data_IF_049144247429
#
_entry.id   IF_049144247429
#
_cell.length_a   1.000
_cell.length_b   1.000
_cell.length_c   1.000
_cell.angle_alpha   90.00
_cell.angle_beta   90.00
_cell.angle_gamma   90.00
#
_symmetry.space_group_name_H-M   'P 1'
#
loop_
_entity.id
_entity.type
_entity.pdbx_description
1 polymer ?
#
# COMPACT_ATOMS: atom_id res chain seq x y z
N UNK A 1 0.79 33.79 -2.41
CA UNK A 1 0.31 32.80 -1.44
C UNK A 1 0.84 31.60 -1.12
N UNK A 2 1.85 31.19 -1.95
CA UNK A 2 2.46 29.75 -2.10
C UNK A 2 3.59 28.77 -1.30
N UNK A 3 2.64 28.89 -0.43
CA UNK A 3 3.47 27.81 0.72
C UNK A 3 3.54 26.45 -0.18
N UNK A 4 4.15 26.08 -0.62
CA UNK A 4 4.90 24.78 -1.40
C UNK A 4 6.32 24.44 -0.02
N UNK A 5 5.41 23.39 0.66
CA UNK A 5 6.29 23.44 1.16
C UNK A 5 6.76 21.59 0.58
N UNK A 6 7.66 20.92 0.99
CA UNK A 6 7.92 19.80 -0.05
C UNK A 6 7.39 19.17 -0.36
N UNK A 7 6.90 19.15 -1.60
CA UNK A 7 5.80 17.88 -2.26
C UNK A 7 6.39 16.69 -1.63
N UNK A 8 6.01 16.05 -0.60
CA UNK A 8 6.38 14.43 -0.23
C UNK A 8 6.03 13.56 -1.24
N UNK A 9 6.89 13.72 -2.13
CA UNK A 9 6.77 12.80 -3.80
C UNK A 9 6.37 11.14 -2.67
N UNK A 10 5.39 10.74 -2.45
CA UNK A 10 5.23 9.14 -1.50
C UNK A 10 5.60 8.66 -2.78
N UNK A 11 6.76 7.85 -2.99
CA UNK A 11 7.40 7.08 -3.69
C UNK A 11 5.71 5.40 -4.01
N UNK A 12 6.24 5.30 -5.34
CA UNK A 12 5.09 3.59 -5.49
C UNK A 12 4.75 3.09 -4.10
N UNK A 13 3.61 3.14 -4.01
CA UNK A 13 3.32 2.33 -3.20
C UNK A 13 2.56 1.23 -3.42
N UNK A 14 2.37 -0.36 -2.05
CA UNK A 14 1.88 -1.71 -2.46
C UNK A 14 0.82 -1.99 -1.26
N UNK A 15 -0.33 -2.23 -1.58
CA UNK A 15 -1.14 -2.61 -0.30
C UNK A 15 -1.87 -3.99 -0.31
N UNK A 16 -1.39 -4.88 0.42
CA UNK A 16 -1.12 -5.88 0.31
C UNK A 16 -2.43 -6.35 1.55
N UNK A 17 -2.79 -7.40 1.40
CA UNK A 17 -4.05 -8.14 2.67
C UNK A 17 -3.47 -9.51 2.89
N UNK A 18 -3.42 -9.79 4.13
CA UNK A 18 -3.02 -11.23 4.78
C UNK A 18 -4.21 -11.88 5.51
N UNK A 19 -4.37 -13.18 5.20
CA UNK A 19 -5.16 -13.93 6.65
C UNK A 19 -4.40 -13.92 8.07
N UNK A 20 -3.37 -14.21 7.84
CA UNK A 20 -2.48 -14.31 9.32
C UNK A 20 -1.62 -13.26 9.22
N UNK A 21 -0.79 -13.09 10.07
CA UNK A 21 0.40 -12.33 10.53
C UNK A 21 1.61 -12.31 9.77
N UNK A 22 1.76 -11.94 8.39
CA UNK A 22 3.01 -12.25 7.73
C UNK A 22 4.49 -12.13 7.97
N UNK A 23 4.70 -11.49 9.61
CA UNK A 23 5.78 -11.37 10.18
C UNK A 23 6.24 -12.25 11.04
N UNK A 24 5.25 -13.69 10.90
CA UNK A 24 5.33 -15.31 11.38
C UNK A 24 5.79 -15.97 10.66
N UNK A 25 5.72 -15.75 9.28
CA UNK A 25 5.81 -16.25 7.79
C UNK A 25 7.21 -16.50 7.55
N UNK A 26 8.20 -17.54 7.55
CA UNK A 26 9.58 -17.53 7.37
C UNK A 26 9.79 -17.03 5.89
N UNK A 27 9.25 -16.28 5.57
CA UNK A 27 10.05 -15.28 3.93
C UNK A 27 9.55 -14.09 4.55
N UNK A 28 9.10 -13.41 5.37
CA UNK A 28 8.90 -12.09 5.68
C UNK A 28 10.25 -11.51 5.78
N UNK A 29 10.33 -10.17 4.99
CA UNK A 29 9.40 -9.27 4.54
C UNK A 29 9.12 -9.76 2.56
N UNK A 30 10.00 -11.13 2.27
CA UNK A 30 9.63 -10.83 0.87
C UNK A 30 8.55 -11.88 0.70
N UNK A 31 7.57 -11.62 0.83
CA UNK A 31 6.11 -12.19 0.94
C UNK A 31 4.77 -11.35 0.23
N UNK A 32 4.35 -11.77 -0.62
CA UNK A 32 3.27 -11.11 -1.27
C UNK A 32 1.90 -11.51 -0.64
N UNK A 33 1.10 -10.80 0.27
CA UNK A 33 -0.23 -11.65 0.12
C UNK A 33 -1.06 -11.00 -1.27
N UNK A 34 -2.24 -10.83 -0.41
CA UNK A 34 -3.60 -10.30 -1.58
C UNK A 34 -3.70 -9.33 -2.18
N UNK A 35 -3.12 -9.17 -3.50
CA UNK A 35 -2.52 -7.64 -3.75
C UNK A 35 -4.11 -6.61 -3.84
N UNK A 36 -3.94 -5.63 -3.19
CA UNK A 36 -5.67 -5.08 -3.36
C UNK A 36 -5.23 -3.94 -3.98
N UNK A 37 -4.15 -3.26 -4.16
CA UNK A 37 -3.63 -1.94 -4.82
C UNK A 37 -2.05 -2.00 -5.00
N UNK A 38 -1.95 -1.20 -6.25
CA UNK A 38 -0.33 -1.18 -6.69
C UNK A 38 -0.48 0.24 -7.48
N UNK A 39 0.27 1.44 -6.74
CA UNK A 39 0.07 2.53 -7.62
C UNK A 39 1.35 2.50 -8.71
N UNK A 40 0.37 2.90 -10.06
CA UNK A 40 0.91 2.94 -11.08
C UNK A 40 1.33 4.40 -11.49
N UNK A 41 0.41 5.57 -11.22
CA UNK A 41 0.80 7.22 -11.19
C UNK A 41 1.14 7.78 -9.85
N UNK A 42 2.05 9.21 -9.76
CA UNK A 42 2.02 10.06 -9.13
C UNK A 42 0.80 10.36 -8.63
N UNK A 43 0.87 10.11 -6.88
CA UNK A 43 -0.32 10.98 -6.22
C UNK A 43 -0.83 12.59 -6.25
N UNK A 44 -1.35 13.15 -6.30
CA UNK A 44 -1.70 14.34 -6.15
C UNK A 44 -1.75 14.83 -4.78
N UNK A 45 -2.00 15.72 -4.28
CA UNK A 45 -2.14 16.33 -3.04
C UNK A 45 -3.30 15.88 -2.04
N UNK A 46 -4.21 15.76 -2.84
CA UNK A 46 -5.60 15.15 -2.15
C UNK A 46 -5.45 13.68 -2.18
N UNK A 47 -6.15 13.56 -0.45
CA UNK A 47 -6.10 12.37 -0.03
C UNK A 47 -6.62 11.24 -1.09
N UNK A 48 -6.01 9.87 -1.18
CA UNK A 48 -6.52 9.07 -1.68
C UNK A 48 -7.28 7.71 -1.18
N UNK A 49 -8.14 7.68 -1.96
CA UNK A 49 -9.29 6.49 -1.58
C UNK A 49 -8.97 5.01 -2.39
N UNK A 50 -8.72 4.19 -1.57
CA UNK A 50 -8.33 3.26 -2.64
C UNK A 50 -9.26 1.95 -1.79
N UNK A 51 -10.18 1.37 -2.85
CA UNK A 51 -10.81 0.51 -2.90
C UNK A 51 -9.78 -1.12 -3.90
N UNK A 52 -10.16 -2.33 -3.27
CA UNK A 52 -9.42 -3.28 -3.84
C UNK A 52 -10.47 -4.08 -5.33
N UNK A 53 -10.10 -4.37 -6.24
CA UNK A 53 -10.64 -4.49 -7.36
C UNK A 53 -11.37 -5.30 -7.24
N UNK A 54 -11.67 -6.71 -5.87
CA UNK A 54 -12.17 -7.68 -5.76
C UNK A 54 -11.63 -7.42 -4.03
N UNK A 55 -13.49 -8.25 -3.25
CA UNK A 55 -13.72 -8.52 -1.90
C UNK A 55 -12.31 -9.19 -1.72
N UNK A 56 -11.66 -8.85 -0.49
CA UNK A 56 -10.36 -9.64 -0.16
C UNK A 56 -10.66 -9.86 1.40
N UNK A 57 -10.85 -11.12 2.04
CA UNK A 57 -10.94 -11.37 3.43
C UNK A 57 -9.82 -11.39 3.60
N UNK A 58 -9.85 -11.15 5.12
CA UNK A 58 -8.09 -10.91 5.93
C UNK A 58 -7.88 -10.39 7.07
N UNK A 59 -6.90 -10.17 7.80
CA UNK A 59 -6.86 -9.68 9.19
C UNK A 59 -6.22 -8.83 9.25
N UNK A 60 -4.82 -8.87 8.28
CA UNK A 60 -3.58 -8.03 8.39
C UNK A 60 -3.27 -7.14 6.93
N UNK A 61 -3.16 -5.66 7.00
CA UNK A 61 -2.82 -4.99 6.02
C UNK A 61 -1.04 -4.48 6.13
N UNK A 62 -0.65 -4.76 4.66
CA UNK A 62 0.81 -4.06 4.24
C UNK A 62 0.52 -2.94 3.58
N UNK A 63 0.73 -1.96 4.28
CA UNK A 63 1.53 -1.22 3.56
C UNK A 63 3.00 -0.66 2.99
N UNK A 64 3.58 -1.27 1.88
CA UNK A 64 4.91 -1.57 1.35
C UNK A 64 5.36 -0.26 0.17
N UNK A 65 6.20 0.83 0.61
CA UNK A 65 6.68 1.60 -0.18
C UNK A 65 7.92 0.74 -0.96
N UNK A 66 8.27 1.01 -2.45
CA UNK A 66 9.12 0.83 -3.25
C UNK A 66 9.73 1.56 -3.68
#
# INVERSE_FOLDING_TARGET
NDFYGPTVKVKNFTLDVFDEDPRQLANFPNITGHLCYNQTDPLGTTPLLVNCSTSILGRYIRLSMT
#
